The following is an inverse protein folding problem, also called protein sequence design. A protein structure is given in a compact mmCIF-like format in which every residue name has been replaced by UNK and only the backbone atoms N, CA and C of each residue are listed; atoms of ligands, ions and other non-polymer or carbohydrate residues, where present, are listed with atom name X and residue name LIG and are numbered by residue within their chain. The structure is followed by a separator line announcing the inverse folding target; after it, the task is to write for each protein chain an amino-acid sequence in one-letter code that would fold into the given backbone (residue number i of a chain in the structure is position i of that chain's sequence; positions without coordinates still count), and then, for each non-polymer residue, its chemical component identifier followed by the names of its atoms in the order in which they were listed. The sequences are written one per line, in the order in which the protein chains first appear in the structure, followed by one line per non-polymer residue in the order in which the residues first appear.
data_IF_527065803859
#
_entry.id   IF_527065803859
#
_cell.length_a   1.000
_cell.length_b   1.000
_cell.length_c   1.000
_cell.angle_alpha   90.00
_cell.angle_beta   90.00
_cell.angle_gamma   90.00
#
_symmetry.space_group_name_H-M   'P 1'
#
loop_
_entity.id
_entity.type
_entity.pdbx_description
1 polymer ?
#
# COMPACT_ATOMS: atom_id res chain seq x y z
N UNK A 1 -10.59 20.81 -2.10
CA UNK A 1 -11.27 19.23 -1.85
C UNK A 1 -10.13 18.33 -1.40
N UNK A 2 -9.81 17.32 -0.78
CA UNK A 2 -8.78 16.44 0.11
C UNK A 2 -8.23 15.97 -1.16
N UNK A 3 -6.66 15.90 -0.89
CA UNK A 3 -6.09 14.60 -2.30
C UNK A 3 -5.91 13.44 -1.68
N UNK A 4 -6.51 12.62 -2.03
CA UNK A 4 -6.36 11.32 -2.34
C UNK A 4 -5.40 10.80 -3.59
N UNK A 5 -5.00 9.77 -2.62
CA UNK A 5 -4.24 8.67 -4.21
C UNK A 5 -4.32 7.51 -3.70
N UNK A 6 -5.11 6.78 -4.81
CA UNK A 6 -5.47 5.47 -4.61
C UNK A 6 -4.36 4.57 -5.21
N UNK A 7 -3.48 3.51 -4.42
CA UNK A 7 -2.19 2.56 -4.69
C UNK A 7 -3.39 1.14 -5.20
N UNK A 8 -3.41 0.73 -6.24
CA UNK A 8 -4.02 -0.61 -7.28
C UNK A 8 -2.59 -2.09 -7.03
N UNK A 9 -3.03 -2.29 -5.58
CA UNK A 9 -1.95 -3.77 -6.62
C UNK A 9 -2.72 -4.70 -7.06
N UNK A 10 -2.45 -5.94 -6.82
CA UNK A 10 -3.00 -7.14 -7.70
C UNK A 10 -3.62 -7.95 -7.35
N UNK A 11 -3.85 -8.14 -5.85
CA UNK A 11 -4.83 -9.02 -4.83
C UNK A 11 -5.87 -9.53 -5.48
N UNK A 12 -6.71 -10.24 -5.57
CA UNK A 12 -8.13 -10.61 -6.28
C UNK A 12 -9.30 -10.05 -6.15
N UNK A 13 -9.41 -8.88 -4.70
CA UNK A 13 -10.30 -7.94 -4.55
C UNK A 13 -9.94 -6.50 -5.71
N UNK A 14 -8.57 -6.22 -6.12
CA UNK A 14 -8.81 -5.12 -7.08
C UNK A 14 -9.56 -4.61 -8.27
N UNK A 15 -9.89 -5.71 -8.81
CA UNK A 15 -10.83 -5.49 -9.63
C UNK A 15 -12.27 -5.16 -9.80
N UNK A 16 -12.65 -4.32 -8.21
CA UNK A 16 -13.54 -3.97 -8.20
C UNK A 16 -13.14 -2.13 -8.11
N UNK A 17 -11.72 -1.88 -8.42
CA UNK A 17 -11.57 -0.57 -8.73
C UNK A 17 -11.82 -0.07 -10.08
N UNK A 18 -12.71 -1.05 -10.86
CA UNK A 18 -12.81 -0.98 -12.46
C UNK A 18 -13.99 0.14 -12.13
N UNK A 19 -15.05 -0.30 -11.54
CA UNK A 19 -16.11 0.31 -11.67
C UNK A 19 -16.03 1.28 -10.77
N UNK A 20 -15.30 1.93 -10.14
CA UNK A 20 -15.44 3.16 -9.05
C UNK A 20 -15.27 4.22 -9.79
N UNK A 21 -15.73 5.50 -9.48
CA UNK A 21 -15.76 6.83 -10.21
C UNK A 21 -14.44 7.30 -9.22
N UNK A 22 -13.82 7.84 -10.75
CA UNK A 22 -12.36 7.65 -10.80
C UNK A 22 -12.01 9.40 -10.00
N UNK A 23 -13.33 9.84 -9.75
CA UNK A 23 -13.84 11.70 -9.58
C UNK A 23 -13.34 11.97 -7.63
N UNK A 24 -13.09 10.48 -6.78
CA UNK A 24 -13.46 10.53 -5.84
C UNK A 24 -11.97 10.24 -5.46
N UNK A 25 -10.72 9.87 -6.66
CA UNK A 25 -9.57 10.17 -6.47
C UNK A 25 -8.66 11.57 -6.93
N UNK A 26 -7.46 12.34 -6.65
CA UNK A 26 -6.87 12.55 -6.93
C UNK A 26 -5.69 12.00 -8.46
N UNK A 27 -5.24 10.76 -7.50
CA UNK A 27 -4.63 10.37 -8.27
C UNK A 27 -4.48 8.49 -8.27
N UNK A 28 -4.26 7.74 -9.33
CA UNK A 28 -4.68 6.35 -9.51
C UNK A 28 -2.68 6.14 -9.74
N UNK A 29 -2.33 5.32 -8.63
CA UNK A 29 -1.32 4.50 -8.72
C UNK A 29 -1.46 3.15 -8.92
N UNK A 30 -0.92 2.39 -10.50
CA UNK A 30 -1.01 0.75 -10.86
C UNK A 30 -0.03 0.61 -10.02
N UNK A 31 0.14 -0.87 -9.73
CA UNK A 31 1.39 -1.16 -9.65
C UNK A 31 1.52 -2.69 -10.43
N UNK A 32 2.58 -2.94 -11.17
CA UNK A 32 2.67 -3.95 -11.81
C UNK A 32 1.36 -4.29 -12.65
N UNK A 33 1.13 -5.67 -13.01
CA UNK A 33 -0.19 -6.01 -13.76
C UNK A 33 -1.58 -5.31 -13.53
N UNK A 34 -1.48 -4.09 -12.43
CA UNK A 34 -2.71 -4.20 -11.81
C UNK A 34 -3.16 -2.42 -13.14
N UNK A 35 -2.22 -2.49 -13.62
CA UNK A 35 -2.73 -1.17 -14.99
C UNK A 35 -3.60 -1.71 -15.79
N UNK A 36 -3.97 -3.26 -15.74
CA UNK A 36 -5.03 -3.89 -16.46
C UNK A 36 -6.44 -3.73 -15.94
N UNK A 37 -6.44 -3.34 -14.39
CA UNK A 37 -7.94 -3.11 -13.68
C UNK A 37 -8.26 -2.31 -14.67
N UNK A 38 -8.40 -0.95 -14.65
CA UNK A 38 -8.72 0.37 -15.38
C UNK A 38 -7.81 0.88 -16.26
N UNK A 39 -8.16 1.27 -17.13
CA UNK A 39 -7.25 2.16 -18.14
C UNK A 39 -6.68 4.04 -17.55
N UNK A 40 -7.10 4.15 -16.78
CA UNK A 40 -7.60 5.64 -16.92
C UNK A 40 -6.33 6.22 -15.39
N UNK A 41 -5.64 5.28 -14.87
CA UNK A 41 -4.65 5.41 -13.91
C UNK A 41 -3.44 6.69 -14.22
N UNK A 42 -3.18 7.50 -13.67
CA UNK A 42 -2.50 8.47 -13.71
C UNK A 42 -0.62 8.03 -13.82
N UNK A 43 -0.23 7.46 -13.12
CA UNK A 43 1.51 6.63 -12.43
C UNK A 43 1.04 5.06 -12.64
N UNK A 44 2.27 4.45 -13.22
CA UNK A 44 2.40 3.11 -13.13
C UNK A 44 4.03 3.00 -12.59
N UNK A 45 4.13 2.11 -11.89
CA UNK A 45 5.14 1.79 -11.25
C UNK A 45 5.46 0.37 -11.42
N UNK A 46 6.49 0.22 -11.71
CA UNK A 46 7.07 -1.54 -11.43
C UNK A 46 8.82 -1.54 -11.16
N UNK A 47 9.33 -2.41 -10.75
CA UNK A 47 10.14 -2.75 -10.73
C UNK A 47 11.15 -2.83 -11.65
N UNK A 48 12.81 -3.00 -11.95
CA UNK A 48 13.29 -2.62 -13.41
C UNK A 48 13.14 -4.35 -14.06
N UNK A 49 13.08 -4.99 -13.44
CA UNK A 49 13.04 -6.68 -13.97
C UNK A 49 11.27 -7.13 -14.49
N UNK A 50 10.53 -5.98 -14.72
CA UNK A 50 9.62 -6.04 -15.20
C UNK A 50 9.05 -6.45 -16.80
N UNK A 51 8.38 -7.53 -17.01
CA UNK A 51 8.64 -7.36 -18.15
C UNK A 51 8.24 -6.81 -19.46
N UNK A 52 8.87 -6.54 -20.53
CA UNK A 52 8.49 -5.48 -21.39
C UNK A 52 7.16 -5.64 -22.33
N UNK A 53 6.86 -7.32 -22.71
CA UNK A 53 5.65 -7.70 -23.14
C UNK A 53 3.84 -7.40 -22.11
N UNK A 54 4.72 -7.23 -20.31
CA UNK A 54 3.18 -6.77 -19.77
C UNK A 54 3.28 -5.64 -19.58
N UNK A 55 4.18 -4.80 -20.48
CA UNK A 55 3.69 -3.24 -19.76
C UNK A 55 2.20 -2.56 -20.84
N UNK A 56 1.78 -2.11 -20.78
CA UNK A 56 0.23 -1.14 -21.74
C UNK A 56 0.64 -1.47 -23.19
N UNK A 57 0.54 -1.35 -24.32
CA UNK A 57 1.25 -1.20 -25.51
C UNK A 57 1.27 0.54 -25.93
N UNK A 58 0.58 1.27 -25.14
CA UNK A 58 0.72 2.83 -24.87
C UNK A 58 0.27 3.10 -23.74
N UNK A 59 1.05 3.75 -23.20
CA UNK A 59 0.55 4.91 -22.41
C UNK A 59 -1.01 5.61 -23.31
N UNK A 60 -1.94 5.33 -22.72
CA UNK A 60 -3.34 5.98 -22.87
C UNK A 60 -3.19 7.95 -22.99
N UNK A 61 -2.62 8.58 -24.13
CA UNK A 61 -2.50 9.31 -23.92
C UNK A 61 -3.30 10.79 -23.08
N UNK A 62 -4.28 10.34 -21.95
CA UNK A 62 -4.88 10.81 -21.26
C UNK A 62 -3.94 11.18 -19.53
N UNK A 63 -3.54 9.75 -18.89
CA UNK A 63 -3.01 9.74 -18.52
C UNK A 63 -1.68 8.44 -18.14
N UNK A 64 -0.37 8.75 -18.49
CA UNK A 64 0.98 7.52 -17.45
C UNK A 64 1.67 8.00 -17.51
N UNK A 65 2.22 8.26 -16.40
CA UNK A 65 3.73 8.95 -16.22
C UNK A 65 4.51 7.00 -15.18
N UNK A 66 5.26 6.49 -16.21
CA UNK A 66 5.83 5.03 -15.62
C UNK A 66 7.08 5.35 -14.87
N UNK A 67 6.78 5.13 -13.33
CA UNK A 67 7.69 5.89 -12.56
C UNK A 67 8.70 4.57 -12.02
N UNK A 68 10.05 4.60 -12.87
CA UNK A 68 10.75 3.57 -12.68
C UNK A 68 11.53 3.56 -11.50
N UNK A 69 12.64 2.93 -11.17
CA UNK A 69 14.16 2.77 -10.07
C UNK A 69 14.40 4.25 -9.92
N UNK A 70 15.18 5.02 -11.02
CA UNK A 70 15.14 6.38 -11.02
C UNK A 70 14.64 7.01 -10.55
N UNK A 71 13.09 7.06 -9.94
CA UNK A 71 12.32 8.00 -8.94
C UNK A 71 11.94 7.43 -8.08
N UNK A 72 11.51 6.33 -7.89
CA UNK A 72 10.93 5.56 -6.72
C UNK A 72 12.06 5.39 -5.37
N UNK A 73 13.49 4.89 -6.01
CA UNK A 73 14.51 4.40 -4.95
C UNK A 73 14.74 5.77 -4.20
N UNK A 74 15.04 7.26 -5.11
CA UNK A 74 15.74 8.16 -3.98
C UNK A 74 14.70 8.60 -3.25
N UNK A 75 13.43 8.51 -3.51
CA UNK A 75 11.71 8.75 -2.84
C UNK A 75 11.83 7.71 -1.40
N UNK A 76 12.39 6.80 -1.49
CA UNK A 76 11.88 5.42 -0.76
C UNK A 76 13.32 5.50 0.48
N UNK A 77 14.53 5.94 -0.31
CA UNK A 77 15.68 6.54 1.13
C UNK A 77 15.62 7.83 1.13
N UNK A 78 14.62 8.21 1.42
CA UNK A 78 14.48 9.48 2.09
C UNK A 78 13.54 9.18 3.37
N UNK A 79 13.08 7.78 3.30
CA UNK A 79 12.56 7.13 4.18
C UNK A 79 13.29 6.00 4.78
N UNK A 80 14.91 5.74 5.05
CA UNK A 80 15.01 4.66 5.10
C UNK A 80 15.50 3.61 4.54
N UNK A 81 15.41 3.74 3.18
CA UNK A 81 15.53 3.27 1.82
C UNK A 81 14.96 1.12 1.79
N UNK A 82 15.26 0.68 1.38
CA UNK A 82 14.45 -0.82 1.00
C UNK A 82 14.62 -2.26 1.97
N UNK A 83 16.13 -1.85 2.71
CA UNK A 83 16.36 -2.81 3.58
C UNK A 83 15.21 -2.21 5.08
N UNK A 84 14.66 -1.18 5.45
CA UNK A 84 13.74 -0.94 6.58
C UNK A 84 12.24 -0.87 6.12
N UNK A 85 12.22 -0.08 5.04
CA UNK A 85 10.83 0.55 3.81
C UNK A 85 10.10 -0.84 3.76
N UNK A 86 10.71 -2.12 3.34
CA UNK A 86 10.48 -3.26 2.24
C UNK A 86 10.55 -3.33 0.90
N UNK A 87 10.82 -4.09 0.56
CA UNK A 87 11.08 -4.13 -1.04
C UNK A 87 9.93 -4.50 -1.81
N UNK A 88 8.89 -4.99 -0.88
CA UNK A 88 7.32 -4.59 -2.19
C UNK A 88 6.65 -3.62 -2.93
N UNK A 89 6.73 -4.12 -4.46
CA UNK A 89 6.48 -2.93 -4.85
C UNK A 89 5.34 -2.05 -4.29
N UNK A 90 4.21 -2.52 -3.67
CA UNK A 90 3.12 -1.49 -2.96
C UNK A 90 3.70 -0.77 -1.33
N UNK A 91 4.47 -0.94 -1.18
CA UNK A 91 5.65 -0.27 -0.18
C UNK A 91 6.73 0.46 -0.99
N UNK A 92 7.04 0.78 -2.10
CA UNK A 92 7.55 1.31 -3.02
C UNK A 92 6.75 2.43 -3.62
N UNK A 93 5.59 1.99 -3.73
CA UNK A 93 4.58 2.73 -4.11
C UNK A 93 3.75 3.80 -3.15
N UNK A 94 3.71 3.45 -1.89
CA UNK A 94 3.41 4.15 -0.86
C UNK A 94 4.38 5.13 -0.57
N UNK A 95 5.33 5.02 -0.30
CA UNK A 95 6.85 6.07 -0.25
C UNK A 95 7.06 7.45 -1.47
N UNK A 96 6.90 6.32 -2.34
CA UNK A 96 7.06 6.79 -3.91
C UNK A 96 5.69 8.49 -3.50
N UNK A 97 4.73 7.42 -3.61
CA UNK A 97 3.39 9.13 -3.20
C UNK A 97 3.76 9.44 -2.48
N UNK A 98 3.49 9.23 -0.86
CA UNK A 98 3.89 9.78 0.02
C UNK A 98 4.98 11.40 -0.27
N UNK A 99 6.39 11.23 -0.98
CA UNK A 99 7.26 12.00 -1.38
C UNK A 99 6.59 13.12 -2.44
N UNK A 100 6.26 12.23 -3.49
CA UNK A 100 6.22 12.75 -5.07
C UNK A 100 4.82 13.48 -4.84
N UNK A 101 3.65 12.69 -4.48
CA UNK A 101 2.20 13.78 -4.27
C UNK A 101 1.55 14.08 -3.22
N UNK A 102 2.38 13.82 -2.37
CA UNK A 102 2.41 14.34 -0.62
C UNK A 102 0.50 14.87 -0.46
N UNK A 103 0.06 13.37 -0.59
CA UNK A 103 -1.57 13.65 -0.47
C UNK A 103 -1.90 13.78 1.06
N UNK A 104 -2.69 14.20 1.28
CA UNK A 104 -3.76 13.82 2.60
C UNK A 104 -4.06 12.28 2.73
N UNK A 105 -4.62 11.76 1.65
CA UNK A 105 -4.79 9.87 2.40
C UNK A 105 -3.80 9.45 0.56
N UNK A 106 -3.11 8.63 1.35
CA UNK A 106 -2.90 7.02 0.64
C UNK A 106 -4.20 5.79 0.57
N UNK A 107 -5.14 5.78 0.30
CA UNK A 107 -5.87 4.45 -0.06
C UNK A 107 -5.33 3.21 -0.99
N UNK A 108 -5.09 2.15 0.05
CA UNK A 108 -4.59 1.29 -0.76
C UNK A 108 -5.90 -0.24 -1.16
N UNK A 109 -5.60 -0.79 -2.01
CA UNK A 109 -6.64 -1.75 -2.98
C UNK A 109 -5.72 -2.93 -3.73
N UNK A 110 -5.58 -4.18 -3.15
CA UNK A 110 -5.08 -4.99 -3.92
C UNK A 110 -4.02 -5.53 -3.48
N UNK A 111 -3.95 -5.00 -2.25
CA UNK A 111 -2.43 -4.83 -2.01
C UNK A 111 -1.93 -5.62 -0.45
N UNK A 112 -2.95 -6.72 -0.13
CA UNK A 112 -2.99 -7.42 1.07
C UNK A 112 -1.98 -8.51 2.02
N UNK A 113 -0.89 -8.96 0.72
CA UNK A 113 0.28 -9.69 1.27
C UNK A 113 -0.22 -10.69 1.36
N UNK A 114 -1.34 -11.68 1.16
CA UNK A 114 -1.85 -12.89 1.40
C UNK A 114 -1.87 -13.73 0.46
N UNK A 115 -0.94 -14.34 0.40
CA UNK A 115 -0.52 -15.87 -0.59
C UNK A 115 -0.33 -17.24 -0.09
N UNK A 116 -2.21 -17.59 0.02
CA UNK A 116 -3.20 -18.51 0.53
C UNK A 116 -2.38 -19.94 -0.66
N UNK A 117 -1.89 -20.85 -0.56
CA UNK A 117 -1.01 -22.43 -1.31
C UNK A 117 -1.78 -22.77 -2.29
N UNK A 118 -3.96 -22.45 -1.67
CA UNK A 118 -4.29 -23.32 -2.70
C UNK A 118 -5.46 -22.66 -3.38
N UNK A 119 -5.47 -21.30 -3.24
CA UNK A 119 -6.28 -20.37 -4.02
C UNK A 119 -5.56 -19.07 -4.62
N UNK A 120 -6.74 -18.00 -5.64
CA UNK A 120 -5.90 -17.40 -6.38
C UNK A 120 -5.60 -16.13 -6.02
N UNK A 121 -4.04 -16.00 -5.69
CA UNK A 121 -3.04 -14.44 -4.76
C UNK A 121 -3.37 -13.45 -5.30
N UNK A 122 -3.44 -13.25 -7.20
CA UNK A 122 -3.87 -12.02 -8.22
C UNK A 122 -5.48 -12.48 -8.59
N UNK A 123 -5.66 -11.33 -9.39
CA UNK A 123 -6.60 -11.19 -10.06
C UNK A 123 -6.14 -11.68 -11.05
N UNK A 124 -5.60 -12.10 -11.99
CA UNK A 124 -4.92 -12.69 -13.13
C UNK A 124 -4.55 -14.54 -12.51
N UNK A 125 -5.16 -14.60 -11.38
CA UNK A 125 -5.34 -16.19 -11.10
C UNK A 125 -4.00 -16.10 -10.06
N UNK A 126 -3.12 -17.34 -10.79
CA UNK A 126 -2.19 -17.36 -9.20
C UNK A 126 -0.19 -16.79 -10.14
N UNK A 127 -0.09 -15.39 -9.28
CA UNK A 127 0.94 -14.62 -9.90
C UNK A 127 2.29 -15.13 -9.31
N UNK A 128 3.42 -15.47 -9.84
CA UNK A 128 4.76 -15.54 -8.93
C UNK A 128 5.14 -14.49 -8.08
N UNK A 129 4.59 -14.33 -6.90
CA UNK A 129 4.60 -13.94 -5.85
C UNK A 129 6.15 -12.63 -5.53
N UNK A 130 6.13 -12.01 -5.71
CA UNK A 130 7.41 -10.70 -5.02
C UNK A 130 7.68 -11.57 -3.46
N UNK A 131 6.97 -11.26 -2.46
CA UNK A 131 6.93 -11.93 -1.47
C UNK A 131 7.19 -13.60 -0.68
N UNK A 132 7.16 -14.10 -1.66
CA UNK A 132 7.20 -15.50 -1.72
C UNK A 132 9.15 -15.68 -2.05
N UNK A 133 10.08 -14.95 -1.82
CA UNK A 133 11.13 -14.88 -1.98
C UNK A 133 11.05 -14.78 -0.77
N UNK A 134 12.45 -15.42 -0.15
CA UNK A 134 13.73 -16.00 0.79
C UNK A 134 14.10 -15.11 0.82
N UNK A 135 13.88 -13.21 1.54
CA UNK A 135 14.24 -11.88 1.27
C UNK A 135 14.40 -11.56 2.72
N UNK A 136 14.98 -10.78 3.25
CA UNK A 136 15.31 -10.11 4.71
C UNK A 136 14.26 -8.83 4.49
N UNK A 137 13.72 -8.48 3.61
CA UNK A 137 13.26 -6.96 3.35
C UNK A 137 11.85 -7.60 3.64
N UNK A 138 11.55 -8.41 3.17
CA UNK A 138 10.07 -9.24 3.02
C UNK A 138 9.25 -9.87 4.19
N UNK A 139 10.76 -10.55 5.61
CA UNK A 139 9.82 -11.23 6.38
C UNK A 139 8.97 -10.73 7.05
N UNK A 140 8.83 -9.52 7.69
CA UNK A 140 7.56 -8.83 8.16
C UNK A 140 7.22 -7.95 7.29
N UNK A 141 5.98 -8.42 6.61
CA UNK A 141 5.21 -7.49 5.63
C UNK A 141 4.37 -6.47 6.88
N UNK A 142 3.81 -6.97 7.90
CA UNK A 142 2.49 -6.27 9.11
C UNK A 142 3.48 -5.56 9.39
N UNK A 143 5.02 -5.70 10.19
CA UNK A 143 5.93 -4.38 10.61
C UNK A 143 6.12 -3.60 9.53
N UNK A 144 6.16 -3.85 8.42
CA UNK A 144 7.04 -3.27 7.37
C UNK A 144 5.26 -1.83 6.87
N UNK A 145 4.39 -2.35 6.71
CA UNK A 145 3.04 -1.56 6.44
C UNK A 145 2.18 -0.87 8.13
N UNK A 146 2.89 -1.40 9.24
CA UNK A 146 3.14 -0.32 10.02
C UNK A 146 3.99 0.73 10.17
N UNK A 147 5.30 0.54 9.90
CA UNK A 147 6.30 1.35 9.23
C UNK A 147 5.36 2.32 8.55
N UNK A 148 5.42 2.20 7.21
CA UNK A 148 4.88 2.86 6.49
C UNK A 148 3.49 3.90 6.88
N UNK A 149 2.35 3.16 7.30
CA UNK A 149 1.23 4.41 8.18
C UNK A 149 2.07 5.43 9.25
N UNK A 150 2.98 4.50 10.55
CA UNK A 150 3.18 5.52 11.11
C UNK A 150 4.44 6.69 10.45
N UNK A 151 5.25 6.40 9.52
CA UNK A 151 5.97 7.53 8.76
C UNK A 151 5.18 8.30 7.94
N UNK A 152 3.81 7.69 7.46
CA UNK A 152 3.05 8.49 6.71
C UNK A 152 2.23 9.39 7.64
N UNK A 153 2.02 9.16 8.95
CA UNK A 153 1.08 9.98 9.77
C UNK A 153 1.95 11.26 10.49
N UNK A 154 3.57 10.96 10.37
CA UNK A 154 4.26 11.85 10.88
C UNK A 154 4.29 13.16 9.68
N UNK A 155 4.20 12.49 8.16
CA UNK A 155 4.31 13.70 7.39
C UNK A 155 3.09 13.95 6.92
N UNK A 156 2.04 13.87 7.91
CA UNK A 156 0.55 14.45 7.49
C UNK A 156 -0.29 13.70 6.54
N UNK A 157 -0.13 12.35 6.28
CA UNK A 157 -0.42 11.54 5.48
C UNK A 157 -1.51 10.61 5.84
N UNK A 158 -2.64 10.22 6.00
CA UNK A 158 -3.18 9.42 6.38
C UNK A 158 -3.11 7.57 4.97
N UNK A 159 -2.47 6.72 5.41
CA UNK A 159 -2.81 5.73 5.06
C UNK A 159 -4.08 4.77 5.18
N UNK A 160 -4.75 4.50 4.97
CA UNK A 160 -5.70 3.29 4.85
C UNK A 160 -6.32 2.18 3.76
N UNK A 161 -7.14 1.61 4.29
CA UNK A 161 -6.59 -0.03 3.77
C UNK A 161 -8.54 0.18 2.63
N UNK A 162 -8.78 -0.28 1.06
CA UNK A 162 -10.37 -0.48 1.11
C UNK A 162 -10.40 -2.02 0.48
N UNK A 163 -9.55 -2.86 1.08
CA UNK A 163 -9.76 -4.25 1.13
C UNK A 163 -10.86 -4.71 1.12
N UNK A 164 -11.75 -5.52 0.74
CA UNK A 164 -12.81 -6.61 1.45
C UNK A 164 -12.48 -7.64 2.11
N UNK A 165 -11.16 -8.35 1.50
CA UNK A 165 -10.85 -10.01 1.66
C UNK A 165 -10.67 -9.83 3.34
N UNK A 166 -10.61 -11.07 3.90
CA UNK A 166 -11.02 -11.33 5.20
C UNK A 166 -10.05 -11.64 6.00
N UNK A 167 -8.66 -11.60 5.57
CA UNK A 167 -7.37 -11.55 6.12
C UNK A 167 -6.72 -10.30 4.71
N UNK A 168 -5.75 -9.37 5.85
CA UNK A 168 -4.84 -8.38 5.37
C UNK A 168 -3.38 -8.58 6.10
N UNK A 169 -2.30 -8.62 5.92
CA UNK A 169 -0.70 -8.39 6.07
C UNK A 169 -0.95 -7.18 6.89
N UNK A 170 -1.57 -6.13 6.07
CA UNK A 170 -1.45 -4.61 6.04
C UNK A 170 -1.88 -3.96 7.07
N UNK A 171 -0.82 -3.21 8.27
CA UNK A 171 -1.40 -2.74 9.78
C UNK A 171 -2.20 -1.37 8.98
N UNK A 172 -3.26 -1.50 8.74
CA UNK A 172 -3.72 0.01 8.28
C UNK A 172 -5.35 -0.10 8.47
N UNK A 173 -6.13 1.09 8.86
CA UNK A 173 -7.26 1.02 9.16
C UNK A 173 -8.01 0.75 7.88
N UNK A 174 -9.18 -0.47 8.03
CA UNK A 174 -10.39 -0.42 7.22
C UNK A 174 -11.04 0.17 6.46
N UNK A 175 -11.56 0.48 5.94
CA UNK A 175 -12.54 1.49 5.49
C UNK A 175 -12.91 1.19 3.62
N UNK A 176 -14.50 1.60 3.41
CA UNK A 176 -15.05 0.89 2.31
C UNK A 176 -14.83 2.43 1.51
N UNK A 177 -15.04 2.58 0.00
CA UNK A 177 -15.65 3.55 -0.67
C UNK A 177 -16.51 4.94 -0.41
N UNK A 178 -17.46 4.34 -0.23
CA UNK A 178 -17.98 5.33 0.23
C UNK A 178 -18.21 6.21 1.58
N UNK A 179 -17.02 5.88 2.64
CA UNK A 179 -16.78 6.86 3.36
C UNK A 179 -15.67 7.65 2.76
N UNK A 180 -14.68 7.01 1.62
CA UNK A 180 -13.65 7.94 1.17
C UNK A 180 -14.53 9.55 0.38
N UNK A 181 -15.53 8.57 -0.63
CA UNK A 181 -16.17 10.12 -1.51
C UNK A 181 -17.09 10.91 -0.48
N UNK A 182 -17.02 10.79 1.02
CA UNK A 182 -17.80 11.78 1.47
C UNK A 182 -16.93 12.42 2.34
N UNK A 183 -15.64 11.94 2.54
CA UNK A 183 -14.35 12.70 3.40
C UNK A 183 -14.56 14.32 3.32
N UNK A 184 -14.27 15.18 4.02
CA UNK A 184 -13.80 16.19 4.36
C UNK A 184 -12.32 16.78 4.09
N UNK A 185 -11.99 17.60 4.41
CA UNK A 185 -10.55 18.27 4.68
C UNK A 185 -10.82 18.37 6.63
N UNK A 186 -11.47 18.57 7.03
CA UNK A 186 -12.06 18.44 8.27
C UNK A 186 -12.24 17.21 8.95
N UNK A 187 -12.69 16.38 8.25
CA UNK A 187 -12.90 14.66 8.75
C UNK A 187 -11.65 14.19 8.73
N UNK A 188 -10.47 14.49 7.61
CA UNK A 188 -9.63 13.50 7.49
C UNK A 188 -8.28 14.16 8.72
N UNK A 189 -8.67 15.65 9.14
CA UNK A 189 -7.41 16.28 10.33
C UNK A 189 -8.31 15.38 11.46
N UNK A 190 -9.20 15.12 11.86
CA UNK A 190 -9.72 14.37 13.22
C UNK A 190 -9.45 13.19 12.85
N UNK A 191 -9.73 12.32 11.91
CA UNK A 191 -9.14 10.70 11.81
C UNK A 191 -7.62 10.40 11.85
N UNK A 192 -7.10 11.36 11.41
CA UNK A 192 -5.76 11.74 11.19
C UNK A 192 -4.76 11.92 12.80
N UNK A 193 -5.66 12.44 13.47
CA UNK A 193 -5.73 13.24 15.50
C UNK A 193 -6.04 11.57 16.05
N UNK A 194 -6.76 11.53 15.51
CA UNK A 194 -6.91 10.11 16.53
C UNK A 194 -5.78 8.65 16.44
N UNK A 195 -5.79 8.98 14.73
CA UNK A 195 -5.34 7.90 14.35
C UNK A 195 -3.66 8.21 15.01
N UNK A 196 -3.22 8.98 15.36
CA UNK A 196 -1.56 10.09 15.82
C UNK A 196 -1.54 9.31 17.24
N UNK A 197 -2.70 9.82 17.59
CA UNK A 197 -2.72 9.25 19.49
C UNK A 197 -2.48 7.74 19.54
N UNK A 198 -3.27 7.02 18.22
CA UNK A 198 -2.90 5.32 18.71
C UNK A 198 -1.91 4.75 18.23
N UNK A 199 -0.46 5.67 17.59
CA UNK A 199 0.60 5.50 17.60
C UNK A 199 1.66 5.37 19.47
N UNK A 200 2.11 4.21 19.44
CA UNK A 200 3.21 4.40 20.52
C UNK A 200 4.48 4.87 20.08
N UNK A 201 4.48 6.03 20.56
CA UNK A 201 5.84 6.69 19.96
C UNK A 201 7.27 6.22 20.77
N UNK A 202 7.57 5.38 21.58
CA UNK A 202 8.22 4.83 22.77
C UNK A 202 8.77 3.83 21.40
N UNK A 203 7.83 3.04 20.72
CA UNK A 203 8.22 1.73 20.29
C UNK A 203 8.84 2.26 19.05
N UNK A 204 7.69 3.33 18.54
CA UNK A 204 8.23 3.89 17.18
C UNK A 204 9.84 4.49 16.92
N UNK A 205 9.84 5.50 18.61
CA UNK A 205 11.42 6.13 18.60
C UNK A 205 12.49 4.61 18.58
N UNK A 206 11.98 3.56 19.71
CA UNK A 206 12.84 2.62 19.23
C UNK A 206 13.33 1.56 18.17
N UNK A 207 12.44 1.67 17.04
CA UNK A 207 12.63 1.09 16.29
C UNK A 207 13.44 2.30 15.23
N UNK A 208 13.33 3.40 15.32
CA UNK A 208 14.02 4.38 14.34
C UNK A 208 15.71 4.69 15.43
N UNK A 209 15.85 4.56 16.12
CA UNK A 209 16.88 4.58 16.65
C UNK A 209 17.87 3.13 16.74
N UNK A 210 17.21 2.11 16.51
CA UNK A 210 18.05 0.69 15.95
C UNK A 210 18.24 1.13 14.05
N UNK A 211 17.27 1.13 13.73
CA UNK A 211 17.53 1.51 12.32
C UNK A 211 18.92 2.58 12.16
N UNK A 212 18.80 3.49 12.71
CA UNK A 212 19.95 4.67 13.12
C UNK A 212 21.61 3.73 13.21
N UNK A 213 21.42 2.64 14.45
CA UNK A 213 22.36 2.29 14.51
C UNK A 213 22.92 1.34 14.16
N UNK A 214 21.98 0.64 13.52
CA UNK A 214 22.50 -0.24 12.60
C UNK A 214 23.00 0.50 11.13
N UNK A 215 22.10 1.17 10.55
CA UNK A 215 22.68 1.91 9.56
C UNK A 215 22.51 1.13 7.95
N UNK A 216 21.65 0.29 8.11
CA UNK A 216 21.58 -0.91 6.74
C UNK A 216 20.86 0.23 5.72
N UNK A 217 22.01 0.53 4.54
CA UNK A 217 21.61 1.52 3.75
C UNK A 217 22.42 1.07 2.17
N UNK A 218 21.78 1.15 1.31
CA UNK A 218 22.11 0.13 -0.23
C UNK A 218 21.37 1.63 -1.14
N UNK A 219 22.35 2.26 -1.41
CA UNK A 219 22.46 3.80 -1.94
C UNK A 219 21.12 3.99 -3.78
N UNK A 220 21.53 2.30 -4.11
CA UNK A 220 20.89 1.99 -5.51
C UNK A 220 19.76 1.25 -5.37
N UNK A 221 19.46 0.81 -4.46
CA UNK A 221 17.75 0.08 -3.89
C UNK A 221 18.22 -1.31 -3.93
N UNK A 222 19.36 -1.47 -4.76
CA UNK A 222 19.73 -2.96 -4.96
C UNK A 222 20.15 -4.06 -4.04
N UNK A 223 19.36 -3.89 -2.43
CA UNK A 223 20.13 -4.62 -1.64
C UNK A 223 20.22 -6.13 -1.87
N UNK A 224 19.43 -6.61 -2.60
CA UNK A 224 20.13 -8.38 -2.69
C UNK A 224 21.47 -8.39 -2.99
N UNK A 225 22.20 -7.58 -3.29
CA UNK A 225 23.53 -7.22 -3.87
C UNK A 225 24.37 -7.80 -2.74
N UNK A 226 23.54 -7.22 -1.51
CA UNK A 226 24.33 -7.04 -0.26
C UNK A 226 23.78 -8.04 1.06
N UNK A 227 22.53 -8.70 0.74
CA UNK A 227 22.35 -9.59 1.23
C UNK A 227 22.64 -10.33 2.66
N UNK A 228 23.53 -10.47 2.43
CA UNK A 228 24.71 -11.33 3.54
C UNK A 228 24.97 -10.36 4.60
N UNK A 229 25.44 -9.15 4.37
CA UNK A 229 25.66 -7.98 5.60
C UNK A 229 24.33 -7.37 6.06
N UNK A 230 23.35 -8.62 6.81
CA UNK A 230 22.40 -7.62 7.19
C UNK A 230 21.69 -8.95 8.26
N UNK A 231 21.99 -8.59 9.32
CA UNK A 231 21.58 -9.54 10.60
C UNK A 231 20.36 -9.79 10.71
N UNK A 232 19.46 -10.98 10.21
CA UNK A 232 18.22 -11.05 10.15
C UNK A 232 17.88 -10.97 11.60
N UNK A 233 18.41 -11.19 12.71
CA UNK A 233 17.96 -11.13 14.37
C UNK A 233 18.11 -9.46 14.72
N UNK A 234 18.34 -8.74 14.32
CA UNK A 234 18.34 -7.27 14.34
C UNK A 234 17.44 -6.84 13.44
N UNK A 235 16.93 -7.22 12.14
CA UNK A 235 15.79 -6.86 11.61
C UNK A 235 14.92 -7.01 12.67
N UNK A 236 14.92 -8.40 12.85
CA UNK A 236 13.17 -9.00 13.38
C UNK A 236 13.26 -8.34 14.69
N UNK A 237 14.03 -7.65 15.45
CA UNK A 237 13.61 -6.76 16.67
C UNK A 237 13.58 -5.54 15.95
N UNK A 238 14.08 -4.69 14.98
CA UNK A 238 12.88 -3.78 14.51
C UNK A 238 11.64 -3.88 13.98
N UNK A 239 11.43 -4.99 13.55
CA UNK A 239 10.25 -5.62 12.69
C UNK A 239 9.15 -5.71 14.48
N UNK A 240 9.76 -5.97 15.45
CA UNK A 240 9.09 -6.07 16.48
C UNK A 240 8.78 -5.30 16.76
N UNK A 241 9.31 -3.73 16.95
CA UNK A 241 9.31 -2.43 17.37
C UNK A 241 8.33 -1.67 16.53
N UNK A 242 8.00 -1.91 15.28
CA UNK A 242 6.96 -1.69 14.66
C UNK A 242 5.93 -1.84 14.38
N UNK A 243 5.62 -3.08 14.57
CA UNK A 243 5.05 -4.50 14.63
C UNK A 243 3.89 -3.53 16.07
N UNK A 244 4.79 -3.30 17.47
CA UNK A 244 3.90 -2.86 18.19
C UNK A 244 3.74 -1.39 18.52
N UNK A 245 4.07 -0.68 17.74
CA UNK A 245 4.07 0.78 17.41
C UNK A 245 2.68 1.55 16.98
N UNK A 246 1.63 0.43 16.30
CA UNK A 246 0.81 0.57 15.57
C UNK A 246 0.02 -0.33 16.54
N UNK A 247 -0.64 -0.28 17.94
CA UNK A 247 -1.79 -0.72 18.11
C UNK A 247 -3.52 -0.82 17.92
N UNK A 248 -4.08 -1.67 17.89
CA UNK A 248 -5.96 -1.07 18.18
C UNK A 248 -6.07 -0.66 16.44
N UNK A 249 -5.52 -1.21 15.93
CA UNK A 249 -6.61 -0.65 14.58
C UNK A 249 -7.63 -1.62 14.24
N UNK A 250 -8.44 -0.99 14.26
CA UNK A 250 -9.94 -2.14 14.17
C UNK A 250 -9.94 -2.77 12.58
N UNK A 251 -10.27 -4.22 13.20
CA UNK A 251 -10.45 -5.46 11.98
C UNK A 251 -10.96 -4.87 10.78
N UNK A 252 -12.02 -3.89 11.49
CA UNK A 252 -13.31 -3.93 10.19
C UNK A 252 -13.22 -2.10 10.54
N UNK A 253 -14.22 -1.70 9.24
CA UNK A 253 -14.56 -0.10 9.48
C UNK A 253 -15.07 0.61 10.36
N UNK A 254 -14.87 1.55 10.86
CA UNK A 254 -15.19 2.54 11.87
C UNK A 254 -16.48 1.92 11.88
N UNK A 255 -17.45 1.64 13.06
CA UNK A 255 -18.71 1.04 12.73
C UNK A 255 -19.33 2.00 12.53
N UNK A 256 -20.89 2.10 11.86
CA UNK A 256 -21.72 2.71 11.60
C UNK A 256 -21.66 4.62 11.75
N UNK A 257 -20.97 5.28 12.68
CA UNK A 257 -21.39 6.62 13.11
C UNK A 257 -20.53 7.18 12.29
N UNK A 258 -21.39 7.23 10.73
CA UNK A 258 -21.89 8.63 10.47
C UNK A 258 -22.94 8.30 9.59
N UNK A 259 -23.70 7.50 10.50
CA UNK A 259 -25.39 7.26 9.92
C UNK A 259 -26.02 8.74 10.60
N UNK A 260 -26.04 9.26 9.06
CA UNK A 260 -26.95 10.95 8.75
C UNK A 260 -27.55 10.53 7.37
N UNK A 261 -28.46 9.61 7.01
CA UNK A 261 -29.04 10.25 6.11
C UNK A 261 -29.83 8.42 5.57
N UNK A 262 -30.81 8.31 5.76
CA UNK A 262 -31.50 7.07 5.72
C UNK A 262 -32.41 6.73 4.10
N UNK A 263 -32.00 5.19 3.99
CA UNK A 263 -32.43 4.75 2.63
C UNK A 263 -30.88 3.73 1.76
N UNK A 264 -31.11 2.77 1.40
CA UNK A 264 -32.06 1.69 1.09
C UNK A 264 -31.76 0.51 0.65
N UNK A 265 -32.33 -0.56 0.71
CA UNK A 265 -32.16 -1.64 0.89
C UNK A 265 -31.56 -2.37 -0.80
N UNK A 266 -31.03 -3.84 -0.20
CA UNK A 266 -30.09 -4.98 -0.73
C UNK A 266 -31.08 -5.59 -1.79
N UNK A 267 -30.40 -6.63 -2.67
CA UNK A 267 -30.32 -7.53 -3.52
C UNK A 267 -29.97 -7.51 -4.98
N UNK A 268 -28.67 -7.73 -5.61
CA UNK A 268 -28.89 -9.42 -6.37
C UNK A 268 -27.28 -10.36 -6.70
N UNK A 269 -27.19 -11.32 -7.20
CA UNK A 269 -26.24 -12.12 -6.79
C UNK A 269 -25.11 -12.03 -8.32
N UNK A 270 -23.96 -12.76 -8.86
CA UNK A 270 -23.01 -12.63 -9.20
C UNK A 270 -23.04 -12.98 -10.76
N UNK A 271 -22.90 -12.50 -11.47
CA UNK A 271 -22.86 -12.55 -13.19
C UNK A 271 -21.42 -13.66 -13.49
N UNK A 272 -21.71 -14.50 -14.38
CA UNK A 272 -20.58 -15.25 -14.99
C UNK A 272 -19.95 -14.08 -15.52
N UNK A 273 -18.39 -14.87 -15.62
CA UNK A 273 -17.18 -14.22 -16.72
C UNK A 273 -16.87 -15.33 -17.51
N UNK A 274 -17.61 -14.67 -18.87
CA UNK A 274 -16.76 -15.48 -19.56
C UNK A 274 -15.35 -15.28 -19.53
N UNK A 275 -14.72 -16.58 -19.59
CA UNK A 275 -13.24 -16.51 -20.06
C UNK A 275 -13.28 -16.54 -21.75
N UNK A 276 -11.79 -15.62 -22.20
CA UNK A 276 -11.46 -15.01 -23.02
C UNK A 276 -10.24 -15.63 -23.06
N UNK A 277 -10.11 -15.83 -24.70
CA UNK A 277 -8.88 -17.50 -24.71
C UNK A 277 -7.41 -16.60 -24.63
#
# INVERSE_FOLDING_TARGET
MPKISLIIGSAPDAVRARDWDRSAFTDIVAINNAWAVRPDWDYLIHPDDFPEGRLPDSPSPRFASIITSAEFVPAQNLFGGFVYAGGTMAFTAGYWALKALKPDIIAFLGCDMVYPANAPTHFYGVGTADPLRNDVTLRDLKAKSARLFAQALRHGTLCLNLSELPVTRLALPRVTLPLIERLTSARIKAIRAKFRSAIDDTSMENAIRLESELGYFVQNGRYWESISDFDGVSLSKIDGHWRSSVRNIPNSAFPSDFCGARGSKVVSPPVEIERFP
#
